data_IF_643575708786
#
_entry.id   IF_643575708786
#
_cell.length_a   1.000
_cell.length_b   1.000
_cell.length_c   1.000
_cell.angle_alpha   90.00
_cell.angle_beta   90.00
_cell.angle_gamma   90.00
#
_symmetry.space_group_name_H-M   'P 1'
#
loop_
_entity.id
_entity.type
_entity.pdbx_description
1 polymer ?
#
# COMPACT_ATOMS: atom_id res chain seq x y z
N UNK A 1 12.46 -4.12 30.14
CA UNK A 1 12.53 -2.89 29.24
C UNK A 1 12.00 -3.05 28.15
N UNK A 2 11.09 -1.83 27.21
CA UNK A 2 10.79 -2.48 25.59
C UNK A 2 12.14 -2.37 25.22
N UNK A 3 12.68 -3.31 24.66
CA UNK A 3 13.74 -3.21 23.23
C UNK A 3 13.40 -2.21 22.30
N UNK A 4 14.82 -2.35 21.60
CA UNK A 4 14.57 -1.46 20.57
C UNK A 4 13.39 -1.46 19.38
N UNK A 5 12.82 -0.60 19.08
CA UNK A 5 11.36 -0.68 18.16
C UNK A 5 11.85 -1.66 17.18
N UNK A 6 11.29 -2.90 16.82
CA UNK A 6 11.06 -4.08 15.51
C UNK A 6 9.97 -3.68 14.83
N UNK A 7 9.28 -2.86 14.62
CA UNK A 7 7.79 -3.29 13.85
C UNK A 7 7.23 -1.86 14.00
N UNK A 8 6.90 -1.33 12.44
CA UNK A 8 5.70 -0.40 12.74
C UNK A 8 4.97 -0.95 11.44
N UNK A 9 3.91 -0.11 11.27
CA UNK A 9 2.22 -0.07 10.52
C UNK A 9 1.77 1.08 10.27
N UNK A 10 0.94 1.56 8.94
CA UNK A 10 0.58 2.62 8.48
C UNK A 10 -1.06 2.14 7.54
N UNK A 11 -2.18 2.46 8.41
CA UNK A 11 -3.25 2.41 7.94
C UNK A 11 -3.93 3.75 7.14
N UNK A 12 -4.20 3.84 5.98
CA UNK A 12 -4.79 5.02 5.45
C UNK A 12 -6.17 4.64 4.95
N UNK A 13 -7.35 5.38 5.72
CA UNK A 13 -8.72 5.60 5.44
C UNK A 13 -9.14 6.66 4.50
N UNK A 14 -9.81 6.44 3.59
CA UNK A 14 -10.20 7.49 2.70
C UNK A 14 -12.00 7.62 2.67
N UNK A 15 -12.32 7.72 1.05
CA UNK A 15 -13.57 7.73 0.58
C UNK A 15 -14.33 6.20 0.84
N UNK A 16 -13.87 5.12 0.81
CA UNK A 16 -14.11 3.65 0.82
C UNK A 16 -14.72 3.34 2.04
N UNK A 17 -15.84 1.91 2.21
CA UNK A 17 -15.98 1.60 3.72
C UNK A 17 -14.75 0.58 4.20
N UNK A 18 -13.70 0.51 3.45
CA UNK A 18 -12.59 -0.37 3.72
C UNK A 18 -11.52 0.67 3.47
N UNK A 19 -10.40 0.05 4.63
CA UNK A 19 -8.80 0.89 4.56
C UNK A 19 -7.99 0.59 2.99
N UNK A 20 -7.56 1.98 2.70
CA UNK A 20 -7.24 2.27 0.96
C UNK A 20 -6.09 1.43 1.09
N UNK A 21 -5.31 1.02 2.51
CA UNK A 21 -3.82 1.17 2.25
C UNK A 21 -3.57 0.56 4.10
N UNK A 22 -2.85 -0.81 3.52
CA UNK A 22 -2.26 -1.51 5.15
C UNK A 22 -0.74 -1.73 4.55
N UNK A 23 -0.36 -1.30 5.00
CA UNK A 23 1.39 -1.17 5.09
C UNK A 23 1.79 -1.89 6.63
N UNK A 24 2.53 -2.73 6.36
CA UNK A 24 3.18 -3.83 7.27
C UNK A 24 4.79 -3.66 7.52
N UNK A 25 5.77 -3.54 8.41
CA UNK A 25 6.71 -3.95 8.40
C UNK A 25 7.26 -4.95 9.95
N UNK A 26 6.66 -6.10 10.10
CA UNK A 26 6.34 -6.97 11.24
C UNK A 26 8.21 -6.98 11.73
N UNK A 27 9.02 -6.81 11.46
CA UNK A 27 10.42 -6.35 11.72
C UNK A 27 11.50 -6.00 10.97
N UNK A 28 12.11 -5.26 11.48
CA UNK A 28 13.34 -4.43 10.61
C UNK A 28 14.36 -3.65 11.78
N UNK A 29 15.82 -3.61 11.57
CA UNK A 29 16.53 -2.62 12.50
C UNK A 29 15.89 -1.17 11.91
N UNK A 30 15.15 -0.68 11.34
CA UNK A 30 14.68 0.84 11.18
C UNK A 30 13.71 0.22 10.59
N UNK A 31 11.96 -0.06 11.44
CA UNK A 31 10.71 -0.32 10.60
C UNK A 31 10.42 1.13 10.14
N UNK A 32 10.38 2.30 10.87
CA UNK A 32 9.47 3.58 10.24
C UNK A 32 10.54 3.59 8.75
N UNK A 33 11.61 3.59 8.45
CA UNK A 33 12.23 4.24 7.54
C UNK A 33 12.43 3.15 5.80
N UNK A 34 11.87 1.47 6.68
CA UNK A 34 11.53 0.78 6.05
C UNK A 34 9.67 0.86 5.26
N UNK A 35 8.88 1.17 6.51
CA UNK A 35 7.65 1.76 6.50
C UNK A 35 7.38 2.63 5.36
N UNK A 36 7.84 3.85 5.50
CA UNK A 36 8.44 5.09 4.56
C UNK A 36 8.52 4.98 2.99
N UNK A 37 9.54 3.96 3.09
CA UNK A 37 9.97 3.29 1.55
C UNK A 37 8.65 2.82 1.15
N UNK A 38 8.24 1.57 1.68
CA UNK A 38 6.84 1.19 0.75
C UNK A 38 6.10 2.00 0.56
N UNK A 39 5.79 3.14 1.60
CA UNK A 39 4.73 4.18 1.12
C UNK A 39 4.97 5.02 0.19
N UNK A 40 6.31 5.68 -0.27
CA UNK A 40 6.55 6.13 -1.35
C UNK A 40 6.17 5.38 -2.84
N UNK A 41 6.45 3.76 -2.93
CA UNK A 41 5.87 3.40 -3.94
C UNK A 41 4.30 3.46 -4.30
N UNK A 42 3.66 2.92 -2.62
CA UNK A 42 2.46 2.62 -3.03
C UNK A 42 1.43 4.24 -3.33
N UNK A 43 1.76 5.16 -2.53
CA UNK A 43 1.23 6.40 -2.80
C UNK A 43 0.91 6.86 -3.98
N UNK A 44 1.93 6.82 -5.35
CA UNK A 44 2.13 7.25 -6.26
C UNK A 44 1.02 6.47 -6.91
N UNK A 45 0.43 5.28 -6.65
CA UNK A 45 -0.43 4.09 -7.44
C UNK A 45 -1.70 4.01 -6.94
N UNK A 46 -2.21 4.72 -5.54
CA UNK A 46 -3.03 4.41 -4.72
C UNK A 46 -4.21 4.67 -5.61
N UNK A 47 -4.43 6.12 -6.31
CA UNK A 47 -5.83 6.19 -7.11
C UNK A 47 -6.04 5.20 -8.17
N UNK A 48 -4.81 4.87 -8.76
CA UNK A 48 -5.35 3.21 -9.85
C UNK A 48 -5.70 1.95 -9.06
N UNK A 49 -5.42 1.61 -7.54
CA UNK A 49 -5.62 0.81 -6.96
C UNK A 49 -6.70 0.62 -6.58
N UNK A 50 -6.80 1.65 -6.16
CA UNK A 50 -8.50 2.81 -5.71
C UNK A 50 -9.38 2.02 -7.19
N UNK A 51 -8.81 2.35 -8.30
CA UNK A 51 -10.05 2.20 -9.48
C UNK A 51 -10.21 0.56 -10.00
N UNK A 52 -8.50 0.14 -9.91
CA UNK A 52 -9.21 -1.35 -10.11
C UNK A 52 -10.02 -1.92 -8.85
N UNK A 53 -9.99 -1.54 -7.87
CA UNK A 53 -10.92 -2.29 -6.80
C UNK A 53 -12.44 -1.77 -7.05
N UNK A 54 -12.80 -0.60 -7.73
CA UNK A 54 -13.83 0.05 -7.34
C UNK A 54 -14.72 -0.01 -8.95
N UNK A 55 -14.43 0.33 -9.94
CA UNK A 55 -13.94 0.13 -11.04
C UNK A 55 -13.51 -0.54 -12.11
N UNK A 56 -13.20 -1.92 -12.58
CA UNK A 56 -12.06 -2.76 -12.85
C UNK A 56 -12.08 -2.20 -14.22
N UNK A 57 -13.53 -2.17 -15.25
CA UNK A 57 -13.63 -1.62 -16.21
C UNK A 57 -12.35 -0.34 -16.95
N UNK A 58 -12.90 0.72 -16.24
CA UNK A 58 -11.82 1.81 -16.00
C UNK A 58 -10.73 2.20 -15.71
N UNK A 59 -10.18 0.47 -15.29
CA UNK A 59 -8.75 0.69 -14.70
C UNK A 59 -7.67 0.94 -15.96
N UNK A 60 -6.77 1.61 -15.81
CA UNK A 60 -5.22 1.32 -16.73
C UNK A 60 -5.00 -0.06 -16.63
N UNK A 61 -4.70 -0.66 -18.12
CA UNK A 61 -4.36 -1.95 -18.22
C UNK A 61 -2.90 -2.42 -17.91
N UNK A 62 -2.69 -2.74 -16.88
CA UNK A 62 -1.13 -3.40 -16.70
C UNK A 62 -1.27 -4.19 -17.69
N UNK A 63 0.19 -3.58 -18.25
CA UNK A 63 0.73 -4.70 -19.85
C UNK A 63 0.95 -5.99 -19.73
N UNK A 64 0.04 -6.86 -18.35
CA UNK A 64 0.05 -8.22 -18.25
C UNK A 64 -0.21 -8.83 -19.55
N UNK A 65 0.53 -9.54 -20.46
CA UNK A 65 0.60 -10.49 -22.02
C UNK A 65 -1.21 -11.39 -21.51
N UNK A 66 -1.80 -10.56 -21.92
CA UNK A 66 -3.35 -11.42 -21.81
C UNK A 66 -4.76 -11.19 -23.04
N UNK A 67 -4.85 -9.86 -22.70
CA UNK A 67 -6.03 -9.45 -23.64
C UNK A 67 -5.46 -8.83 -25.24
N UNK A 68 -5.35 -10.30 -26.13
CA UNK A 68 -5.95 -9.81 -27.34
C UNK A 68 -6.67 -10.56 -28.14
#
# INVERSE_FOLDING_TARGET
>A
EMGPVRSAGLLVAGRATWPHVDLRVDWSEQPVEALRAHWQVYASQLEDYLTRANDPDAAPAYGVPGNL
#
